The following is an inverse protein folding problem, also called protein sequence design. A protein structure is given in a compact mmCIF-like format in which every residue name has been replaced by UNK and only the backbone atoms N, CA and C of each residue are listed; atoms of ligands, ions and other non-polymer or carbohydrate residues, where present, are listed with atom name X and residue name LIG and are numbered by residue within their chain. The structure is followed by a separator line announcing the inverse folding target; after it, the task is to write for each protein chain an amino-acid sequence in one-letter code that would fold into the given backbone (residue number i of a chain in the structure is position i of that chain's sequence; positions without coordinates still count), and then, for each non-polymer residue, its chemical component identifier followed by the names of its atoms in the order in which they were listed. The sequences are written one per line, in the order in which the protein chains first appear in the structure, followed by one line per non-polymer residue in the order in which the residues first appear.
data_IF_572592901941
#
_entry.id   IF_572592901941
#
_cell.length_a   1.000
_cell.length_b   1.000
_cell.length_c   1.000
_cell.angle_alpha   90.00
_cell.angle_beta   90.00
_cell.angle_gamma   90.00
#
_symmetry.space_group_name_H-M   'P 1'
#
loop_
_entity.id
_entity.type
_entity.pdbx_description
1 polymer ?
#
# COMPACT_ATOMS: atom_id res chain seq x y z
N UNK A 1 6.30 6.43 -10.43
CA UNK A 1 7.45 6.69 -9.63
C UNK A 1 8.02 5.69 -8.92
N UNK A 2 8.86 5.22 -8.89
CA UNK A 2 9.54 3.93 -7.87
C UNK A 2 9.17 3.84 -6.59
N UNK A 3 9.23 2.38 -6.05
CA UNK A 3 9.03 2.46 -4.26
C UNK A 3 9.86 1.35 -3.89
N UNK A 4 9.83 1.26 -2.76
CA UNK A 4 10.39 0.04 -2.04
C UNK A 4 9.41 -0.06 -0.73
N UNK A 5 9.31 -1.58 -0.21
CA UNK A 5 8.87 -2.06 0.92
C UNK A 5 10.15 -2.06 1.74
N UNK A 6 9.85 -1.37 3.04
CA UNK A 6 11.13 -2.01 4.05
C UNK A 6 10.14 -1.77 5.47
N UNK A 7 11.01 -2.61 6.51
CA UNK A 7 10.88 -3.00 7.65
C UNK A 7 11.22 -1.47 8.51
N UNK A 8 10.29 -1.07 9.52
CA UNK A 8 10.77 0.13 10.73
C UNK A 8 10.83 -0.78 11.64
N UNK A 9 11.91 -0.52 12.53
CA UNK A 9 12.41 -1.25 13.25
C UNK A 9 12.48 -0.48 14.60
N UNK A 10 12.18 -0.84 15.93
CA UNK A 10 12.85 -0.06 17.34
C UNK A 10 14.10 -0.43 17.30
N UNK A 11 14.61 0.09 18.03
CA UNK A 11 16.83 0.38 18.77
C UNK A 11 16.71 -1.31 18.94
N UNK A 12 15.62 -2.09 19.30
CA UNK A 12 15.18 -3.33 19.50
C UNK A 12 15.36 -4.00 18.69
N UNK A 13 15.20 -4.55 17.03
CA UNK A 13 14.95 -4.94 16.48
C UNK A 13 13.12 -5.00 16.36
N UNK A 14 12.87 -4.52 16.94
CA UNK A 14 11.02 -5.22 17.15
C UNK A 14 10.43 -3.88 16.18
N UNK A 15 9.78 -5.62 14.92
CA UNK A 15 8.67 -4.54 14.54
C UNK A 15 7.85 -3.32 15.22
N UNK A 16 8.24 -2.09 14.43
CA UNK A 16 7.35 -0.66 14.03
C UNK A 16 6.46 -1.12 13.57
N UNK A 17 6.62 -0.72 11.85
CA UNK A 17 5.77 -1.41 10.53
C UNK A 17 6.31 -2.01 9.55
N UNK A 18 5.78 -2.25 9.01
CA UNK A 18 6.13 -2.70 7.46
C UNK A 18 5.51 -1.13 6.50
N UNK A 19 6.73 -0.61 5.92
CA UNK A 19 6.54 0.20 4.85
C UNK A 19 6.38 0.43 4.18
N UNK A 20 5.53 1.03 2.88
CA UNK A 20 5.80 1.20 1.49
C UNK A 20 6.36 2.41 1.21
N UNK A 21 7.14 3.08 1.03
CA UNK A 21 7.74 4.02 0.60
C UNK A 21 8.10 4.32 -0.86
N UNK A 22 7.16 5.14 -1.45
CA UNK A 22 7.07 5.83 -2.49
C UNK A 22 7.80 6.88 -3.43
N UNK A 23 8.49 7.31 -4.02
CA UNK A 23 9.04 8.58 -4.67
C UNK A 23 8.12 9.14 -5.74
N UNK A 24 8.01 10.92 -5.21
CA UNK A 24 7.01 11.64 -5.70
C UNK A 24 8.02 12.52 -6.19
N UNK A 25 7.39 12.78 -7.19
CA UNK A 25 8.07 14.61 -7.25
C UNK A 25 8.06 15.29 -6.15
N UNK A 26 9.30 16.09 -5.79
CA UNK A 26 9.64 16.64 -4.49
C UNK A 26 9.27 16.08 -3.50
N UNK A 27 8.72 14.96 -3.22
CA UNK A 27 8.31 14.33 -1.48
C UNK A 27 8.92 12.86 -1.88
N UNK A 28 8.58 11.90 -0.82
CA UNK A 28 8.33 10.77 -0.35
C UNK A 28 6.61 10.61 0.17
N UNK A 29 6.01 9.96 -0.60
CA UNK A 29 4.59 9.41 0.17
C UNK A 29 4.91 7.80 0.78
N UNK A 30 4.79 7.66 2.08
CA UNK A 30 4.89 6.71 3.21
C UNK A 30 3.26 6.16 3.34
N UNK A 31 3.33 4.79 2.73
CA UNK A 31 2.25 4.05 3.50
C UNK A 31 2.08 3.23 4.35
N UNK A 32 1.91 3.64 5.51
CA UNK A 32 1.80 2.97 6.92
C UNK A 32 0.43 1.83 7.19
N UNK A 33 0.43 1.04 8.27
CA UNK A 33 -0.36 0.25 8.59
C UNK A 33 -0.94 1.17 9.46
N UNK A 34 -2.31 0.74 8.96
CA UNK A 34 -3.67 1.31 9.48
C UNK A 34 -3.87 1.76 10.71
N UNK A 35 -3.76 3.19 11.38
CA UNK A 35 -3.84 3.69 12.63
C UNK A 35 -2.24 3.61 12.95
N UNK A 36 -1.73 3.84 12.33
CA UNK A 36 0.29 3.80 13.02
C UNK A 36 0.78 4.95 12.21
N UNK A 37 -0.04 5.64 11.24
CA UNK A 37 0.85 6.80 11.27
C UNK A 37 1.27 7.81 11.68
N UNK A 38 0.46 8.27 12.95
CA UNK A 38 1.53 9.15 13.47
C UNK A 38 2.29 8.72 14.48
N UNK A 39 2.54 7.31 15.18
CA UNK A 39 3.90 6.17 15.45
C UNK A 39 5.13 6.36 14.52
N UNK A 40 4.99 6.17 12.95
CA UNK A 40 5.58 6.38 12.25
C UNK A 40 6.19 8.00 12.07
N UNK A 41 5.32 8.76 11.85
CA UNK A 41 5.60 10.35 11.59
C UNK A 41 6.50 10.70 12.80
N UNK A 42 6.06 10.12 14.31
CA UNK A 42 6.64 10.20 15.72
C UNK A 42 8.33 9.74 15.72
N UNK A 43 8.14 8.82 14.61
CA UNK A 43 9.79 7.54 15.00
C UNK A 43 10.39 8.62 13.79
N UNK A 44 10.42 8.84 12.60
CA UNK A 44 10.73 9.81 11.41
C UNK A 44 11.66 11.19 12.48
N UNK A 45 10.51 11.97 12.94
CA UNK A 45 10.78 12.93 13.67
C UNK A 45 12.12 12.96 14.78
N UNK A 46 12.01 11.79 15.68
CA UNK A 46 13.26 11.23 16.33
C UNK A 46 14.36 11.26 16.04
N UNK A 47 14.47 10.70 14.93
CA UNK A 47 15.51 10.24 14.22
C UNK A 47 16.16 11.28 13.31
N UNK A 48 15.25 12.56 12.67
CA UNK A 48 15.37 14.03 12.30
C UNK A 48 16.64 14.71 13.01
N UNK A 49 17.05 14.72 12.86
CA UNK A 49 18.28 15.77 13.50
C UNK A 49 19.21 16.98 12.60
N UNK A 50 19.54 16.69 11.72
CA UNK A 50 20.38 17.98 10.93
C UNK A 50 19.72 17.94 9.34
N UNK A 51 18.80 17.39 9.16
CA UNK A 51 17.92 16.74 8.07
C UNK A 51 17.02 18.04 7.79
N UNK A 52 16.74 18.49 6.67
CA UNK A 52 15.45 19.55 6.58
C UNK A 52 14.23 18.34 5.55
N UNK A 53 13.40 18.06 6.57
CA UNK A 53 12.26 17.20 6.59
C UNK A 53 11.31 17.24 7.43
N UNK A 54 10.12 17.78 6.59
CA UNK A 54 8.70 17.57 7.46
C UNK A 54 7.91 16.71 6.81
N UNK A 55 7.60 15.78 7.88
CA UNK A 55 6.49 14.98 8.06
C UNK A 55 4.93 15.84 7.96
N UNK A 56 4.40 15.42 6.98
CA UNK A 56 2.53 15.59 7.29
C UNK A 56 1.99 14.26 6.95
N UNK A 57 0.84 13.85 7.84
CA UNK A 57 0.12 13.23 7.95
C UNK A 57 -1.28 13.34 6.88
N UNK A 58 -1.17 13.03 6.15
CA UNK A 58 -2.19 12.76 4.56
C UNK A 58 -3.42 12.04 4.94
N UNK A 59 -3.75 11.07 5.60
CA UNK A 59 -4.31 10.00 6.04
C UNK A 59 -5.99 10.51 5.85
N UNK A 60 -6.42 11.59 6.27
CA UNK A 60 -7.78 11.96 6.30
C UNK A 60 -7.97 12.49 4.86
N UNK A 61 -6.79 13.04 4.21
CA UNK A 61 -7.30 13.93 3.41
C UNK A 61 -7.27 12.54 2.08
N UNK A 62 -7.02 11.18 2.14
CA UNK A 62 -6.84 10.37 0.99
C UNK A 62 -7.70 9.26 1.46
N UNK A 63 -7.99 8.04 0.51
CA UNK A 63 -8.68 6.97 0.44
C UNK A 63 -7.84 5.88 -0.31
N UNK A 64 -7.77 4.85 0.18
CA UNK A 64 -7.50 3.84 -0.50
C UNK A 64 -8.19 3.06 -0.71
N UNK A 65 -8.21 2.04 -1.78
CA UNK A 65 -9.02 1.07 -3.01
C UNK A 65 -7.79 -0.22 -3.18
N UNK A 66 -7.72 -1.58 -2.11
CA UNK A 66 -7.16 -2.63 -2.72
C UNK A 66 -7.65 -3.61 -3.67
N UNK A 67 -7.22 -3.58 -5.02
CA UNK A 67 -7.65 -4.41 -5.97
C UNK A 67 -6.48 -5.44 -6.02
N UNK A 68 -7.15 -6.75 -6.26
CA UNK A 68 -6.52 -7.76 -5.79
C UNK A 68 -6.30 -9.30 -6.70
N UNK A 69 -5.81 -9.74 -7.35
CA UNK A 69 -6.17 -11.28 -8.38
C UNK A 69 -5.51 -11.37 -9.61
N UNK A 70 -5.52 -12.00 -10.14
CA UNK A 70 -5.06 -12.64 -11.43
C UNK A 70 -6.05 -11.39 -12.62
N UNK A 71 -6.97 -10.82 -12.36
CA UNK A 71 -7.92 -10.30 -13.10
C UNK A 71 -7.38 -8.93 -12.95
N UNK A 72 -6.88 -8.78 -11.65
CA UNK A 72 -6.14 -7.15 -11.29
C UNK A 72 -5.62 -6.44 -12.61
N UNK A 73 -4.78 -6.87 -12.98
CA UNK A 73 -3.99 -5.83 -14.11
C UNK A 73 -5.42 -5.44 -15.32
N UNK A 74 -6.01 -6.36 -16.00
CA UNK A 74 -7.01 -6.10 -17.09
C UNK A 74 -8.06 -4.81 -16.36
N UNK A 75 -8.59 -4.98 -14.89
CA UNK A 75 -9.71 -4.24 -14.56
C UNK A 75 -9.16 -3.05 -14.55
N UNK A 76 -7.75 -2.60 -13.55
CA UNK A 76 -7.08 -1.29 -13.14
C UNK A 76 -6.76 -0.95 -15.04
N UNK A 77 -6.38 -1.50 -15.48
CA UNK A 77 -6.20 -0.92 -17.36
C UNK A 77 -7.86 -0.46 -17.76
N UNK A 78 -8.63 -0.77 -17.90
CA UNK A 78 -9.70 -1.06 -18.20
C UNK A 78 -10.73 0.22 -17.75
N UNK A 79 -10.41 0.42 -15.95
CA UNK A 79 -10.99 1.51 -14.89
C UNK A 79 -10.01 2.80 -15.35
N UNK A 80 -8.53 3.41 -15.88
CA UNK A 80 -7.81 4.26 -15.49
C UNK A 80 -7.40 4.37 -16.97
N UNK A 81 -7.56 3.79 -17.95
CA UNK A 81 -6.77 3.63 -19.29
C UNK A 81 -5.01 3.65 -19.26
N UNK A 82 -4.50 3.27 -18.15
CA UNK A 82 -3.03 3.05 -17.92
C UNK A 82 -2.57 0.92 -18.05
N UNK A 83 -1.57 1.08 -18.85
CA UNK A 83 -1.05 -0.07 -19.29
C UNK A 83 -0.55 -0.79 -17.57
N UNK A 84 -1.32 -1.32 -16.83
CA UNK A 84 -1.13 -1.51 -15.27
C UNK A 84 -0.04 -2.93 -15.51
N UNK A 85 -0.47 -3.99 -16.13
CA UNK A 85 0.23 -5.04 -16.28
C UNK A 85 1.58 -4.51 -16.71
N UNK A 86 2.17 -3.66 -17.06
CA UNK A 86 3.58 -3.25 -17.07
C UNK A 86 4.08 -2.80 -16.21
N UNK A 87 3.53 -2.73 -15.06
CA UNK A 87 4.23 -2.14 -13.52
C UNK A 87 4.94 -2.73 -13.14
N UNK A 88 6.50 -2.52 -13.10
CA UNK A 88 7.07 -3.09 -12.12
C UNK A 88 6.35 -3.08 -10.43
N UNK A 89 6.96 -4.24 -9.91
CA UNK A 89 6.41 -4.02 -8.26
C UNK A 89 6.77 -2.51 -7.38
N UNK A 90 5.78 -1.95 -7.14
CA UNK A 90 6.12 -0.82 -5.96
C UNK A 90 5.99 0.44 -7.29
N UNK A 91 6.05 0.29 -8.25
CA UNK A 91 5.78 1.26 -9.84
C UNK A 91 4.79 2.04 -9.03
N UNK A 92 4.49 3.27 -9.40
CA UNK A 92 3.65 4.08 -9.03
C UNK A 92 3.26 5.11 -9.96
N UNK A 93 2.57 4.85 -10.75
CA UNK A 93 1.51 6.41 -12.12
C UNK A 93 0.47 6.75 -11.51
N UNK A 94 0.35 8.43 -11.68
CA UNK A 94 -1.11 8.54 -11.39
C UNK A 94 -1.96 8.86 -12.89
N UNK A 95 -2.73 8.28 -12.62
CA UNK A 95 -4.33 7.99 -14.05
C UNK A 95 -5.53 8.81 -13.28
N UNK A 96 -6.33 8.54 -13.86
CA UNK A 96 -7.86 9.05 -13.72
C UNK A 96 -8.84 7.87 -13.33
N UNK A 97 -9.47 7.58 -12.19
CA UNK A 97 -10.36 6.86 -11.83
C UNK A 97 -11.70 7.54 -11.42
N UNK A 98 -12.12 7.06 -12.07
CA UNK A 98 -14.09 7.86 -11.77
C UNK A 98 -13.96 9.00 -12.10
N UNK A 99 -13.28 9.95 -13.33
CA UNK A 99 -12.77 11.56 -13.26
C UNK A 99 -12.04 11.83 -12.05
N UNK A 100 -11.64 11.17 -10.98
CA UNK A 100 -10.65 11.58 -9.70
C UNK A 100 -9.09 11.30 -10.56
N UNK A 101 -8.38 12.03 -10.31
CA UNK A 101 -7.04 12.08 -10.12
C UNK A 101 -6.48 10.82 -8.67
N UNK A 102 -6.15 9.76 -9.58
CA UNK A 102 -5.89 8.42 -8.62
C UNK A 102 -4.07 8.38 -8.66
N UNK A 103 -3.12 8.03 -7.81
CA UNK A 103 -2.36 7.30 -7.53
C UNK A 103 -2.29 5.68 -7.70
N UNK A 104 -1.73 4.99 -8.78
CA UNK A 104 -2.34 3.54 -9.12
C UNK A 104 -0.89 2.80 -8.54
N UNK A 105 -0.77 2.16 -7.79
CA UNK A 105 0.31 1.71 -7.22
C UNK A 105 0.44 0.04 -7.43
N UNK A 106 1.66 -0.85 -8.17
CA UNK A 106 1.21 -1.93 -8.35
C UNK A 106 1.89 -2.66 -7.07
N UNK A 107 1.02 -3.26 -6.59
CA UNK A 107 1.43 -4.59 -5.14
C UNK A 107 1.64 -5.70 -5.44
N UNK A 108 2.00 -6.54 -4.87
CA UNK A 108 1.52 -8.04 -4.42
C UNK A 108 1.10 -8.31 -3.75
N UNK A 109 -0.16 -8.26 -3.11
CA UNK A 109 -0.68 -8.36 -2.03
C UNK A 109 -1.25 -9.47 -2.03
N UNK A 110 -0.96 -10.30 -0.86
CA UNK A 110 -1.19 -11.90 -0.98
C UNK A 110 -1.09 -12.63 -1.68
N UNK A 111 0.47 -12.17 -2.23
CA UNK A 111 1.48 -13.13 -3.38
C UNK A 111 0.40 -13.20 -4.52
N UNK A 112 -0.24 -12.33 -4.70
CA UNK A 112 -0.92 -12.36 -5.87
C UNK A 112 -0.90 -10.68 -6.74
N UNK A 113 -1.01 -10.51 -8.36
CA UNK A 113 -1.17 -9.05 -8.73
C UNK A 113 -2.38 -8.40 -8.22
N UNK A 114 -1.60 -6.82 -7.83
CA UNK A 114 -2.55 -6.61 -7.15
C UNK A 114 -1.95 -4.67 -7.35
N UNK A 115 -3.31 -3.96 -7.28
CA UNK A 115 -2.69 -2.64 -7.31
C UNK A 115 -3.65 -1.76 -5.80
N UNK A 116 -2.75 -1.08 -5.10
CA UNK A 116 -3.24 -0.05 -4.01
C UNK A 116 -3.81 1.04 -5.13
N UNK A 117 -5.21 1.82 -5.17
CA UNK A 117 -5.16 3.08 -5.92
C UNK A 117 -5.57 4.23 -4.88
N UNK A 118 -4.85 4.85 -4.80
CA UNK A 118 -4.77 6.16 -3.49
C UNK A 118 -5.64 7.64 -4.25
N UNK A 119 -6.58 7.90 -3.51
CA UNK A 119 -7.13 9.04 -4.15
C UNK A 119 -7.95 9.78 -2.73
N UNK A 120 -8.25 11.20 -3.45
CA UNK A 120 -8.87 11.91 -2.44
C UNK A 120 -9.99 11.60 -1.30
N UNK A 121 -10.33 11.21 0.03
CA UNK A 121 -10.86 10.57 0.26
C UNK A 121 -12.71 10.88 0.34
N UNK A 122 -12.98 11.87 -0.40
CA UNK A 122 -14.53 11.79 -0.62
C UNK A 122 -14.63 11.29 -1.97
N UNK A 123 -13.39 10.86 -2.75
CA UNK A 123 -13.61 9.93 -3.91
C UNK A 123 -14.03 8.86 -3.65
N UNK A 124 -14.31 7.67 -3.06
CA UNK A 124 -14.29 6.33 -2.80
C UNK A 124 -15.38 6.12 -3.59
N UNK A 125 -16.49 6.53 -3.58
CA UNK A 125 -17.28 6.19 -4.16
C UNK A 125 -17.37 5.74 -5.72
N UNK A 126 -17.07 6.40 -6.21
CA UNK A 126 -16.86 7.06 -7.27
C UNK A 126 -15.90 6.04 -8.25
N UNK A 127 -14.48 6.14 -7.53
CA UNK A 127 -13.39 5.05 -7.74
C UNK A 127 -14.26 3.35 -8.19
N UNK A 128 -15.03 3.32 -7.10
CA UNK A 128 -15.45 2.31 -6.32
C UNK A 128 -16.43 1.97 -8.06
N UNK A 129 -17.64 2.62 -8.45
CA UNK A 129 -18.61 2.51 -9.18
C UNK A 129 -17.49 2.56 -10.36
N UNK A 130 -16.44 3.25 -11.11
CA UNK A 130 -16.06 2.82 -12.30
C UNK A 130 -15.42 1.61 -12.47
N UNK A 131 -14.13 1.20 -11.27
CA UNK A 131 -14.03 -0.60 -10.89
C UNK A 131 -15.24 -1.04 -11.36
N UNK A 132 -16.36 -1.20 -10.94
CA UNK A 132 -17.59 -1.99 -10.98
C UNK A 132 -17.98 -2.22 -12.36
N UNK A 133 -17.96 -0.76 -13.17
CA UNK A 133 -18.46 -0.95 -14.13
C UNK A 133 -17.54 -0.87 -15.47
N UNK A 134 -16.20 -1.04 -15.09
CA UNK A 134 -15.14 -1.52 -16.22
C UNK A 134 -15.56 -2.61 -17.10
N UNK A 135 -14.81 -2.57 -18.64
CA UNK A 135 -15.40 -3.80 -19.32
C UNK A 135 -13.76 -4.64 -18.56
N UNK A 136 -14.34 -5.55 -18.12
CA UNK A 136 -13.45 -6.98 -18.04
C UNK A 136 -13.52 -8.07 -18.37
N UNK A 137 -12.96 -8.87 -18.23
CA UNK A 137 -13.10 -10.71 -18.24
C UNK A 137 -13.68 -11.02 -16.92
N UNK A 138 -13.65 -10.85 -16.22
CA UNK A 138 -14.07 -11.12 -14.71
C UNK A 138 -14.86 -9.96 -13.62
N UNK A 139 -15.63 -9.94 -13.62
CA UNK A 139 -16.59 -8.98 -12.63
C UNK A 139 -15.76 -9.27 -10.84
N UNK A 140 -15.13 -7.57 -11.19
CA UNK A 140 -14.85 -7.51 -9.71
C UNK A 140 -15.86 -8.09 -8.63
N UNK A 141 -15.21 -8.47 -7.73
CA UNK A 141 -16.13 -8.86 -6.28
C UNK A 141 -16.03 -7.98 -4.70
N UNK A 142 -16.34 -7.37 -4.28
CA UNK A 142 -15.89 -6.28 -3.05
C UNK A 142 -16.19 -7.45 -1.77
N UNK A 143 -14.84 -7.57 -1.37
CA UNK A 143 -14.09 -8.82 -0.66
C UNK A 143 -14.65 -7.72 1.00
N UNK A 144 -15.28 -8.72 1.89
CA UNK A 144 -15.67 -8.94 3.19
C UNK A 144 -14.00 -8.92 4.18
N UNK A 145 -13.74 -7.74 4.96
CA UNK A 145 -12.83 -7.59 5.53
C UNK A 145 -12.41 -9.15 6.72
N UNK A 146 -13.19 -10.03 7.08
CA UNK A 146 -13.10 -11.77 7.55
C UNK A 146 -12.57 -12.18 6.24
N UNK A 147 -12.60 -12.21 5.32
CA UNK A 147 -12.41 -12.74 3.73
C UNK A 147 -11.09 -12.55 3.63
N UNK A 148 -10.42 -11.30 3.66
CA UNK A 148 -9.29 -10.87 3.32
C UNK A 148 -8.35 -10.96 4.53
N UNK A 149 -8.82 -10.97 5.70
CA UNK A 149 -7.98 -11.70 6.66
C UNK A 149 -7.75 -13.16 6.39
N UNK A 150 -9.07 -14.17 6.31
CA UNK A 150 -8.60 -15.57 6.47
C UNK A 150 -7.50 -15.72 4.59
N UNK A 151 -7.64 -15.32 4.00
CA UNK A 151 -6.65 -15.07 2.69
C UNK A 151 -5.13 -14.80 2.83
N UNK A 152 -5.17 -13.59 3.32
CA UNK A 152 -3.54 -13.25 4.29
C UNK A 152 -2.68 -14.35 5.22
N UNK A 153 -3.49 -14.66 6.08
CA UNK A 153 -3.17 -15.99 6.79
C UNK A 153 -2.96 -16.98 6.35
N UNK A 154 -3.35 -17.41 5.22
CA UNK A 154 -3.53 -18.69 4.48
C UNK A 154 -2.02 -18.70 2.87
N UNK A 155 -2.30 -17.44 2.88
CA UNK A 155 -0.81 -16.58 2.19
C UNK A 155 0.51 -16.46 3.28
N UNK A 156 0.51 -16.50 4.35
CA UNK A 156 1.26 -16.10 5.31
C UNK A 156 2.03 -14.71 4.75
N UNK A 157 0.82 -13.98 4.82
CA UNK A 157 1.20 -12.82 4.90
C UNK A 157 1.14 -11.56 5.80
N UNK A 158 1.61 -11.25 6.43
CA UNK A 158 1.45 -10.31 7.95
C UNK A 158 1.00 -9.20 8.08
N UNK A 159 -0.25 -9.23 9.03
CA UNK A 159 -1.21 -8.25 9.21
C UNK A 159 -0.67 -6.92 10.27
N UNK A 160 -0.80 -5.99 9.91
CA UNK A 160 -0.61 -4.91 11.11
C UNK A 160 -1.29 -4.95 12.60
N UNK A 161 -1.11 -4.72 13.16
CA UNK A 161 -1.84 -5.07 14.87
C UNK A 161 -2.05 -6.18 14.87
N UNK A 162 -1.15 -7.59 14.35
CA UNK A 162 -1.19 -8.80 14.36
C UNK A 162 -0.25 -9.69 14.50
N UNK A 163 0.81 -9.91 13.45
CA UNK A 163 2.45 -10.35 13.13
C UNK A 163 3.00 -8.95 13.04
N UNK A 164 2.37 -8.01 12.82
CA UNK A 164 3.46 -6.42 12.43
C UNK A 164 3.32 -5.54 13.98
N UNK A 165 3.60 -6.32 15.00
CA UNK A 165 3.95 -5.50 16.01
C UNK A 165 5.07 -5.59 16.55
N UNK A 166 5.57 -4.71 17.95
CA UNK A 166 6.67 -5.05 18.83
C UNK A 166 6.55 -6.03 19.51
N UNK A 167 6.03 -7.08 19.35
CA UNK A 167 6.21 -8.50 20.37
C UNK A 167 6.95 -9.36 19.37
N UNK A 168 7.11 -8.82 18.49
CA UNK A 168 8.21 -10.00 16.95
C UNK A 168 9.15 -8.82 16.48
N UNK A 169 10.10 -10.07 16.29
CA UNK A 169 10.89 -9.40 15.03
C UNK A 169 11.07 -9.96 13.58
N UNK A 170 11.60 -8.75 12.74
CA UNK A 170 11.36 -9.67 11.23
C UNK A 170 11.64 -11.07 10.38
N UNK A 171 11.93 -11.72 10.82
CA UNK A 171 12.59 -13.12 10.75
C UNK A 171 11.57 -13.83 11.57
N UNK A 172 10.44 -13.62 12.46
CA UNK A 172 9.73 -14.14 13.30
C UNK A 172 8.43 -13.85 12.10
N UNK A 173 8.35 -12.70 11.73
CA UNK A 173 7.04 -12.15 10.75
C UNK A 173 7.24 -12.48 9.20
N UNK A 174 8.58 -13.28 9.19
CA UNK A 174 8.48 -13.75 7.77
C UNK A 174 8.96 -12.48 7.09
N UNK A 175 9.82 -11.64 7.23
CA UNK A 175 10.62 -10.39 6.70
C UNK A 175 11.27 -9.89 6.61
N UNK A 176 11.95 -11.13 6.21
CA UNK A 176 13.54 -11.57 5.70
C UNK A 176 14.01 -10.33 4.56
N UNK A 177 13.05 -10.33 3.43
CA UNK A 177 13.45 -9.88 2.07
C UNK A 177 13.43 -8.54 2.36
N UNK A 178 12.60 -7.65 3.43
CA UNK A 178 12.80 -6.10 3.80
C UNK A 178 13.45 -6.09 5.10
N UNK A 179 14.50 -6.81 5.17
CA UNK A 179 16.27 -6.25 6.11
C UNK A 179 17.00 -6.23 5.07
N UNK A 180 17.84 -5.34 5.45
CA UNK A 180 19.28 -5.11 5.54
C UNK A 180 20.09 -5.28 6.25
N UNK A 181 21.30 -6.14 5.81
CA UNK A 181 22.37 -6.98 6.86
C UNK A 181 23.46 -6.23 6.52
N UNK A 182 23.22 -5.21 5.55
CA UNK A 182 24.96 -4.28 5.67
C UNK A 182 24.21 -3.16 6.16
#
# INVERSE_FOLDING_TARGET
GDGAATVLTSNKGRIVDLLLVLRRDGHLMVLTGAGNQGKVAEWIGFYTIVEDIAVEDVTGDTAMIGVVGPGSPSLVEAATDQPAAEMALYESRTATLGGLEALVVRTDSLGLPGYDLILPAGGRGRAMDALLAADHATAPVEVALGTFEALRIERGVPGFGHELTEDFNPLEANLLEYVSFT
#
